data_IF_189142317581
#
_entry.id   IF_189142317581
#
_cell.length_a   1.000
_cell.length_b   1.000
_cell.length_c   1.000
_cell.angle_alpha   90.00
_cell.angle_beta   90.00
_cell.angle_gamma   90.00
#
_symmetry.space_group_name_H-M   'P 1'
#
loop_
_entity.id
_entity.type
_entity.pdbx_description
1 polymer ?
#
# COMPACT_ATOMS: atom_id res chain seq x y z
N UNK A 1 -26.39 -20.60 4.42
CA UNK A 1 -25.36 -20.12 4.94
C UNK A 1 -25.13 -19.02 4.78
N UNK A 2 -24.89 -18.19 5.59
CA UNK A 2 -24.39 -16.95 5.12
C UNK A 2 -22.72 -17.14 4.59
N UNK A 3 -22.38 -16.46 3.76
CA UNK A 3 -20.76 -16.57 3.01
C UNK A 3 -19.95 -16.70 4.19
N UNK A 4 -18.82 -17.44 4.79
CA UNK A 4 -17.94 -17.43 5.24
C UNK A 4 -17.34 -16.36 5.40
N UNK A 5 -17.46 -15.37 6.47
CA UNK A 5 -16.97 -14.02 6.56
C UNK A 5 -15.21 -14.08 6.25
N UNK A 6 -14.55 -15.15 6.83
CA UNK A 6 -13.61 -15.15 6.53
C UNK A 6 -12.75 -15.39 5.54
N UNK A 7 -13.65 -16.18 4.62
CA UNK A 7 -13.58 -16.31 2.69
C UNK A 7 -13.29 -15.26 2.09
N UNK A 8 -14.41 -14.61 2.42
CA UNK A 8 -15.09 -13.62 2.10
C UNK A 8 -13.85 -12.06 1.93
N UNK A 9 -13.51 -12.13 3.18
CA UNK A 9 -12.35 -11.15 3.31
C UNK A 9 -10.70 -11.64 2.94
N UNK A 10 -10.39 -13.12 2.59
CA UNK A 10 -9.52 -13.63 2.05
C UNK A 10 -9.76 -13.05 0.38
N UNK A 11 -10.83 -13.01 -0.08
CA UNK A 11 -11.10 -13.14 -1.61
C UNK A 11 -11.04 -12.00 -1.57
N UNK A 12 -11.58 -10.78 -1.20
CA UNK A 12 -11.51 -9.42 -1.12
C UNK A 12 -9.95 -8.85 -0.96
N UNK A 13 -9.09 -9.48 -0.20
CA UNK A 13 -8.25 -8.61 0.09
C UNK A 13 -6.98 -9.11 -1.16
N UNK A 14 -6.76 -10.67 -1.50
CA UNK A 14 -6.83 -10.90 -3.08
C UNK A 14 -6.66 -9.79 -4.45
N UNK A 15 -8.48 -10.24 -4.41
CA UNK A 15 -8.49 -9.40 -5.68
C UNK A 15 -8.01 -7.72 -5.53
N UNK A 16 -8.14 -7.17 -4.58
CA UNK A 16 -7.61 -5.84 -4.15
C UNK A 16 -5.82 -5.65 -5.23
N UNK A 17 -5.34 -6.78 -4.41
CA UNK A 17 -4.00 -6.60 -4.94
C UNK A 17 -3.43 -6.92 -6.26
N UNK A 18 -4.73 -8.09 -6.67
CA UNK A 18 -4.19 -7.90 -8.21
C UNK A 18 -4.89 -7.24 -9.21
N UNK A 19 -5.94 -6.34 -8.68
CA UNK A 19 -6.41 -5.56 -9.39
C UNK A 19 -4.93 -4.16 -8.96
N UNK A 20 -4.70 -3.45 -8.16
CA UNK A 20 -3.23 -2.62 -7.76
C UNK A 20 -2.53 -2.88 -8.54
N UNK A 21 -2.35 -4.21 -8.77
CA UNK A 21 -0.47 -4.56 -9.92
C UNK A 21 -0.81 -4.66 -11.23
N UNK A 22 -2.73 -5.04 -11.42
CA UNK A 22 -2.73 -4.45 -12.86
C UNK A 22 -3.11 -3.31 -13.70
N UNK A 23 -3.11 -2.41 -12.34
CA UNK A 23 -3.49 -1.20 -12.67
C UNK A 23 -2.33 -0.39 -13.07
N UNK A 24 -0.98 -0.83 -12.45
CA UNK A 24 0.22 -0.20 -12.74
C UNK A 24 1.17 -1.03 -14.00
N UNK A 25 0.23 -2.20 -14.50
CA UNK A 25 1.28 -2.83 -15.56
C UNK A 25 0.90 -1.53 -16.80
N UNK A 26 2.89 -1.99 -17.34
CA UNK A 26 2.59 -0.37 -18.76
C UNK A 26 2.64 0.61 -18.36
N UNK A 27 2.71 1.16 -16.70
CA UNK A 27 2.94 2.90 -16.52
C UNK A 27 4.35 3.49 -16.54
N UNK A 28 4.71 4.25 -17.04
CA UNK A 28 5.95 4.80 -16.55
C UNK A 28 5.97 5.22 -15.56
N UNK A 29 7.36 5.80 -15.10
CA UNK A 29 7.59 6.00 -13.67
C UNK A 29 6.98 8.24 -13.58
N UNK A 30 7.24 8.66 -15.01
CA UNK A 30 6.47 9.86 -15.00
C UNK A 30 5.22 9.64 -14.93
N UNK A 31 4.39 8.63 -15.32
CA UNK A 31 2.97 8.96 -14.47
C UNK A 31 2.69 8.04 -13.18
N UNK A 32 3.45 7.37 -12.73
CA UNK A 32 3.30 7.61 -11.65
C UNK A 32 3.13 8.35 -10.69
N UNK A 33 4.37 9.19 -11.02
CA UNK A 33 4.38 10.66 -10.19
C UNK A 33 3.87 11.61 -10.75
N UNK A 34 2.70 11.69 -11.82
CA UNK A 34 1.83 12.34 -12.12
C UNK A 34 0.95 12.85 -10.96
N UNK A 35 0.50 14.35 -10.86
CA UNK A 35 -0.30 14.91 -9.89
C UNK A 35 -2.01 15.67 -10.81
N UNK A 36 -2.75 15.21 -10.27
CA UNK A 36 -3.75 16.08 -11.43
C UNK A 36 -4.08 17.58 -10.66
N UNK A 37 -3.79 17.56 -9.47
CA UNK A 37 -3.15 18.79 -8.68
C UNK A 37 -2.35 19.42 -7.87
N UNK A 38 -2.11 20.06 -7.38
CA UNK A 38 -0.85 20.68 -6.52
C UNK A 38 -0.69 20.22 -4.98
N UNK A 39 -2.28 20.04 -4.31
CA UNK A 39 -2.47 19.13 -3.07
C UNK A 39 -2.78 17.65 -3.34
N UNK A 40 -3.05 17.00 -4.78
CA UNK A 40 -3.61 15.80 -4.90
C UNK A 40 -2.28 15.13 -4.63
N UNK A 41 -2.46 13.79 -3.96
CA UNK A 41 -1.66 13.04 -4.25
C UNK A 41 -1.18 12.20 -5.47
N UNK A 42 0.02 11.85 -5.87
CA UNK A 42 0.25 10.72 -7.27
C UNK A 42 -0.57 9.24 -7.47
N UNK A 43 -0.06 9.06 -8.36
CA UNK A 43 -0.34 7.46 -8.74
C UNK A 43 0.02 6.58 -7.72
N UNK A 44 1.69 6.74 -7.76
CA UNK A 44 2.49 5.89 -6.98
C UNK A 44 2.57 6.27 -5.57
N UNK A 45 2.13 7.42 -5.31
CA UNK A 45 2.06 7.70 -3.53
C UNK A 45 0.83 6.68 -2.99
N UNK A 46 -0.17 7.35 -3.66
CA UNK A 46 -1.76 6.32 -3.07
C UNK A 46 -1.47 4.22 -3.06
N UNK A 47 -0.43 3.87 -4.37
CA UNK A 47 -0.47 2.71 -4.56
C UNK A 47 0.82 2.28 -3.33
N UNK A 48 1.91 3.25 -2.84
CA UNK A 48 2.57 2.89 -1.86
C UNK A 48 2.04 2.52 -0.35
N UNK A 49 0.83 3.81 -0.44
CA UNK A 49 0.10 3.83 0.83
C UNK A 49 -1.04 2.78 0.87
N UNK A 50 -1.67 1.78 -0.41
CA UNK A 50 -2.62 0.89 0.28
C UNK A 50 -1.42 0.03 0.71
N UNK A 51 -0.22 -0.40 0.07
CA UNK A 51 0.46 -1.25 0.63
C UNK A 51 1.26 -1.30 1.94
N UNK A 52 1.24 0.11 2.52
CA UNK A 52 1.44 0.51 3.70
C UNK A 52 0.75 0.33 4.73
N UNK A 53 -0.50 0.55 4.30
CA UNK A 53 -1.94 0.40 5.52
C UNK A 53 -2.04 -0.97 5.36
N UNK A 54 -1.97 -2.21 4.38
CA UNK A 54 -2.08 -3.92 4.20
C UNK A 54 -1.25 -4.32 5.58
N UNK A 55 -0.09 -3.43 5.31
CA UNK A 55 1.45 -4.21 5.97
C UNK A 55 0.51 -3.36 7.47
N UNK A 56 0.61 -2.37 7.45
CA UNK A 56 0.25 -1.98 9.21
C UNK A 56 -0.71 -2.68 10.23
N UNK A 57 -2.09 -2.96 9.26
CA UNK A 57 -3.50 -3.91 9.60
C UNK A 57 -2.89 -5.30 9.86
N UNK A 58 -1.82 -6.03 8.70
CA UNK A 58 -1.61 -7.51 9.42
C UNK A 58 -0.71 -7.46 10.55
N UNK A 59 0.29 -6.31 10.93
CA UNK A 59 1.19 -6.26 11.87
C UNK A 59 -0.11 -6.11 13.08
N UNK A 60 -0.73 -5.28 13.10
CA UNK A 60 -2.00 -5.09 14.34
C UNK A 60 -2.68 -6.32 14.60
N UNK A 61 -2.82 -7.01 13.63
CA UNK A 61 -3.92 -8.81 13.79
C UNK A 61 -3.60 -9.62 14.05
N UNK A 62 -1.71 -9.25 13.51
CA UNK A 62 -0.63 -10.41 14.25
C UNK A 62 -0.45 -10.19 15.23
N UNK A 63 -0.35 -9.13 15.87
CA UNK A 63 0.40 -9.08 16.91
C UNK A 63 2.14 -8.72 16.70
N UNK A 64 2.50 -8.67 15.49
CA UNK A 64 3.63 -8.53 14.82
C UNK A 64 4.48 -7.31 14.59
N UNK A 65 5.48 -6.87 14.24
CA UNK A 65 6.32 -5.69 13.69
C UNK A 65 6.15 -5.58 12.15
N UNK A 66 5.12 -4.25 12.09
CA UNK A 66 5.05 -3.98 10.23
C UNK A 66 6.74 -4.42 9.73
N UNK A 67 6.65 -4.97 8.58
CA UNK A 67 7.13 -5.45 7.65
C UNK A 67 8.30 -4.33 7.47
N UNK A 68 7.23 -2.49 7.60
CA UNK A 68 8.50 -1.50 7.03
C UNK A 68 9.46 -1.64 7.74
N UNK A 69 8.68 -1.56 9.29
CA UNK A 69 9.68 -1.34 10.24
C UNK A 69 11.19 -1.94 10.68
N UNK A 70 10.58 -3.64 10.44
CA UNK A 70 11.17 -4.77 11.06
C UNK A 70 12.50 -4.74 9.54
N UNK A 71 12.14 -4.48 8.32
CA UNK A 71 13.07 -4.68 6.99
C UNK A 71 13.85 -3.57 6.84
N UNK A 72 13.50 -2.30 7.62
CA UNK A 72 14.10 -0.69 7.64
C UNK A 72 13.81 -0.49 6.13
N UNK A 73 12.71 -0.41 5.35
CA UNK A 73 12.15 -0.23 3.78
C UNK A 73 12.62 1.42 3.65
N UNK A 74 12.35 2.40 4.28
CA UNK A 74 12.44 3.88 4.93
C UNK A 74 13.66 3.93 4.05
N UNK A 75 14.90 3.54 5.22
CA UNK A 75 16.32 3.82 4.90
C UNK A 75 16.59 2.94 3.75
N UNK A 76 15.88 1.67 3.44
CA UNK A 76 16.44 1.09 2.19
C UNK A 76 15.84 1.65 1.08
N UNK A 77 14.95 2.44 1.12
CA UNK A 77 14.45 3.49 -0.30
C UNK A 77 15.02 4.74 -0.49
N UNK A 78 15.76 4.96 0.70
CA UNK A 78 15.93 6.24 0.73
C UNK A 78 15.20 7.46 1.26
N UNK A 79 13.87 6.75 1.39
CA UNK A 79 12.70 8.07 1.47
C UNK A 79 12.84 8.85 3.30
N UNK A 80 12.81 10.07 2.67
CA UNK A 80 12.93 11.25 4.25
C UNK A 80 11.76 10.76 4.96
N UNK A 81 11.42 11.02 6.35
CA UNK A 81 10.36 10.88 7.34
C UNK A 81 9.19 11.48 7.07
N UNK A 82 9.61 12.90 6.32
CA UNK A 82 8.52 13.94 6.13
C UNK A 82 7.48 13.63 5.06
N UNK A 83 7.95 12.43 3.51
CA UNK A 83 7.38 12.43 2.58
C UNK A 83 6.20 11.09 3.45
N UNK A 84 6.56 10.32 4.64
CA UNK A 84 6.17 9.19 4.83
C UNK A 84 4.53 9.74 5.48
N UNK A 85 3.95 10.61 5.42
CA UNK A 85 2.63 10.94 6.68
C UNK A 85 2.50 10.05 7.87
N UNK A 86 3.99 10.71 8.37
CA UNK A 86 4.06 10.18 9.84
C UNK A 86 3.42 11.27 11.08
N UNK A 87 2.37 11.56 10.56
CA UNK A 87 1.04 11.68 11.58
C UNK A 87 0.31 11.85 11.42
#
# INVERSE_FOLDING_TARGET
MPADMLDLAKQRSKMTRELVLKVVDGLSNEQLAWRPAPRAHSMGWTLWHIARCADKLAAQVGGTAEIWTREGLATRWGLAEILLGSN
#
